data_IF_179608526297
#
_entry.id   IF_179608526297
#
_cell.length_a   1.000
_cell.length_b   1.000
_cell.length_c   1.000
_cell.angle_alpha   90.00
_cell.angle_beta   90.00
_cell.angle_gamma   90.00
#
_symmetry.space_group_name_H-M   'P 1'
#
loop_
_entity.id
_entity.type
_entity.pdbx_description
1 polymer ?
#
# COMPACT_ATOMS: atom_id res chain seq x y z
N UNK A 1 -19.47 -29.30 -9.82
CA UNK A 1 -18.55 -28.78 -10.22
C UNK A 1 -18.60 -27.67 -9.76
N UNK A 2 -17.43 -26.82 -9.06
CA UNK A 2 -17.45 -25.79 -8.85
C UNK A 2 -17.31 -24.39 -10.19
N UNK A 3 -17.81 -23.84 -9.93
CA UNK A 3 -17.70 -23.06 -11.88
C UNK A 3 -16.19 -22.38 -11.40
N UNK A 4 -14.85 -22.44 -11.77
CA UNK A 4 -14.16 -21.56 -11.33
C UNK A 4 -14.29 -20.07 -12.17
N UNK A 5 -14.52 -19.07 -11.47
CA UNK A 5 -14.54 -17.73 -12.15
C UNK A 5 -13.30 -17.42 -13.16
N UNK A 6 -14.16 -16.56 -13.87
CA UNK A 6 -13.49 -16.41 -14.92
C UNK A 6 -12.71 -14.77 -15.00
N UNK A 7 -12.19 -14.48 -16.06
CA UNK A 7 -11.91 -12.57 -15.78
C UNK A 7 -13.00 -11.64 -16.05
N UNK A 8 -13.88 -12.54 -17.08
CA UNK A 8 -15.04 -11.40 -17.21
C UNK A 8 -16.10 -11.57 -15.61
N UNK A 9 -16.00 -12.75 -15.05
CA UNK A 9 -16.57 -12.55 -13.38
C UNK A 9 -16.16 -11.77 -12.77
N UNK A 10 -14.65 -11.46 -12.52
CA UNK A 10 -14.00 -10.51 -11.75
C UNK A 10 -14.43 -9.27 -12.23
N UNK A 11 -14.26 -8.95 -13.45
CA UNK A 11 -14.43 -7.62 -13.66
C UNK A 11 -16.06 -7.29 -13.89
N UNK A 12 -17.08 -7.91 -13.69
CA UNK A 12 -18.64 -7.30 -13.45
C UNK A 12 -18.45 -7.50 -12.10
N UNK A 13 -17.68 -8.21 -11.10
CA UNK A 13 -18.00 -7.89 -9.53
C UNK A 13 -17.35 -6.72 -9.33
N UNK A 14 -16.40 -6.09 -10.15
CA UNK A 14 -15.55 -4.60 -9.56
C UNK A 14 -16.59 -3.59 -9.48
N UNK A 15 -18.12 -3.20 -9.87
CA UNK A 15 -18.63 -1.98 -9.22
C UNK A 15 -19.20 -2.68 -7.35
N UNK A 16 -19.47 -3.91 -7.34
CA UNK A 16 -19.85 -4.10 -6.25
C UNK A 16 -18.32 -3.95 -5.11
N UNK A 17 -17.63 -4.34 -5.05
CA UNK A 17 -15.97 -4.91 -4.72
C UNK A 17 -15.94 -2.70 -4.76
N UNK A 18 -15.97 -2.23 -5.18
CA UNK A 18 -15.40 -0.59 -5.04
C UNK A 18 -16.94 -0.17 -4.23
N UNK A 19 -17.99 -0.44 -4.33
CA UNK A 19 -19.20 0.28 -3.48
C UNK A 19 -18.90 0.04 -2.11
N UNK A 20 -18.39 -1.32 -1.60
CA UNK A 20 -18.38 -1.81 -0.42
C UNK A 20 -16.65 -1.13 0.23
N UNK A 21 -15.80 -1.13 -0.80
CA UNK A 21 -14.79 -0.75 -0.42
C UNK A 21 -15.16 0.35 0.12
N UNK A 22 -15.59 1.69 -0.50
CA UNK A 22 -16.04 2.93 -0.35
C UNK A 22 -17.03 3.07 1.06
N UNK A 23 -17.79 2.22 0.92
CA UNK A 23 -18.57 2.41 2.22
C UNK A 23 -17.95 1.77 3.20
N UNK A 24 -16.81 1.52 3.48
CA UNK A 24 -16.11 0.97 4.73
C UNK A 24 -14.83 1.51 4.87
N UNK A 25 -14.76 2.40 4.31
CA UNK A 25 -13.48 2.89 3.86
C UNK A 25 -12.42 2.84 5.11
N UNK A 26 -13.85 4.27 6.08
CA UNK A 26 -12.64 4.73 7.59
C UNK A 26 -12.49 3.62 8.16
N UNK A 27 -13.05 2.07 8.24
CA UNK A 27 -12.88 1.20 8.94
C UNK A 27 -11.79 0.48 8.50
N UNK A 28 -11.49 0.37 7.27
CA UNK A 28 -10.54 -0.28 6.45
C UNK A 28 -9.14 0.71 6.29
N UNK A 29 -8.95 2.08 6.59
CA UNK A 29 -8.07 2.69 6.68
C UNK A 29 -7.78 3.25 8.11
N UNK A 30 -9.07 2.98 9.05
CA UNK A 30 -8.29 3.39 10.33
C UNK A 30 -6.96 3.05 10.90
N UNK A 31 -6.34 1.61 10.66
CA UNK A 31 -4.82 1.21 11.41
C UNK A 31 -4.01 2.11 10.66
N UNK A 32 -4.13 2.56 9.40
CA UNK A 32 -3.31 3.12 8.61
C UNK A 32 -2.80 4.87 8.58
N UNK A 33 -4.34 5.16 9.14
CA UNK A 33 -4.29 6.68 9.22
C UNK A 33 -3.68 6.75 10.76
N UNK A 34 -4.30 6.29 11.90
CA UNK A 34 -3.83 5.75 13.28
C UNK A 34 -1.93 6.02 13.31
N UNK A 35 -1.36 5.27 12.67
CA UNK A 35 0.09 5.12 12.39
C UNK A 35 0.47 6.65 11.93
N UNK A 36 -0.18 6.87 11.05
CA UNK A 36 0.55 8.10 10.10
C UNK A 36 0.01 9.19 11.13
N UNK A 37 -0.94 9.24 11.92
CA UNK A 37 -1.11 10.76 12.94
C UNK A 37 -0.41 10.35 14.14
N UNK A 38 -0.07 9.12 14.64
CA UNK A 38 0.34 9.07 15.93
C UNK A 38 2.18 8.84 15.78
N UNK A 39 3.23 8.41 14.78
CA UNK A 39 4.03 8.36 14.43
C UNK A 39 4.74 9.82 13.82
N UNK A 40 3.74 10.72 13.94
CA UNK A 40 3.71 12.50 13.58
C UNK A 40 4.83 11.94 11.68
N UNK A 41 4.22 11.50 11.13
CA UNK A 41 4.92 11.10 9.93
C UNK A 41 4.97 12.75 9.23
N UNK A 42 5.62 13.15 7.99
CA UNK A 42 5.57 13.97 7.41
C UNK A 42 5.76 13.97 5.69
N UNK A 43 6.14 12.38 5.17
CA UNK A 43 5.92 12.18 4.15
C UNK A 43 5.47 10.87 4.14
N UNK A 44 5.50 10.06 2.84
CA UNK A 44 4.82 8.99 2.64
C UNK A 44 5.74 8.13 0.92
N UNK A 45 6.22 6.97 1.47
CA UNK A 45 6.87 6.48 0.46
C UNK A 45 5.88 5.05 0.51
N UNK A 46 5.39 4.58 -0.75
CA UNK A 46 4.56 3.38 -1.51
C UNK A 46 5.51 2.82 -2.36
N UNK A 47 5.58 1.63 -1.44
CA UNK A 47 6.15 0.27 -2.39
C UNK A 47 5.57 0.20 -2.98
N UNK A 48 5.49 -0.28 -4.46
CA UNK A 48 4.14 -1.04 -4.80
C UNK A 48 5.24 -1.48 -6.48
N UNK A 49 3.94 -2.74 -7.21
CA UNK A 49 4.40 -3.09 -8.66
C UNK A 49 3.15 -3.65 -8.87
N UNK A 50 3.35 -3.67 -10.47
CA UNK A 50 1.96 -4.02 -11.55
C UNK A 50 0.71 -2.78 -10.98
N UNK A 51 -0.19 -3.58 -10.87
CA UNK A 51 -1.50 -3.19 -10.60
C UNK A 51 -1.73 -1.70 -9.35
N UNK A 52 -1.06 -2.40 -8.18
CA UNK A 52 -1.13 -1.83 -7.10
C UNK A 52 -0.09 -0.63 -7.54
N UNK A 53 1.04 -0.62 -7.67
CA UNK A 53 1.40 0.77 -8.64
C UNK A 53 0.56 1.85 -8.73
N UNK A 54 0.01 1.64 -9.86
CA UNK A 54 -0.64 1.98 -10.56
C UNK A 54 -1.99 2.63 -9.78
N UNK A 55 -2.50 2.00 -8.96
CA UNK A 55 -3.28 2.26 -7.86
C UNK A 55 -2.78 3.25 -6.99
N UNK A 56 -1.88 2.93 -6.31
CA UNK A 56 -1.24 4.09 -5.85
C UNK A 56 -0.43 5.30 -6.20
N UNK A 57 -0.36 5.83 -7.90
CA UNK A 57 -0.34 6.58 -8.64
C UNK A 57 -1.62 7.60 -8.98
N UNK A 58 -2.47 6.76 -8.79
CA UNK A 58 -3.93 7.21 -9.17
C UNK A 58 -4.51 8.22 -7.81
N UNK A 59 -3.88 7.66 -6.56
CA UNK A 59 -4.29 7.64 -5.46
C UNK A 59 -3.13 8.99 -5.04
N UNK A 60 -1.58 8.91 -5.70
CA UNK A 60 -1.01 10.40 -5.01
C UNK A 60 -1.34 11.68 -4.91
N UNK A 61 -2.07 12.01 -5.57
CA UNK A 61 -2.49 13.33 -5.56
C UNK A 61 -3.46 13.62 -4.89
N UNK A 62 -4.34 13.02 -4.40
CA UNK A 62 -5.12 12.79 -3.81
C UNK A 62 -4.66 12.86 -2.20
N UNK A 63 -4.08 12.03 -2.11
CA UNK A 63 -3.23 12.26 -0.60
C UNK A 63 -2.45 13.28 -0.12
N UNK A 64 -1.58 14.01 -1.43
CA UNK A 64 -1.05 15.08 -1.31
C UNK A 64 -1.74 15.79 -0.91
N UNK A 65 -2.92 16.36 -1.69
CA UNK A 65 -3.64 17.35 -1.28
C UNK A 65 -4.50 17.46 0.15
N UNK A 66 -4.73 16.28 0.74
CA UNK A 66 -5.42 16.03 1.84
C UNK A 66 -4.09 15.91 3.19
N UNK A 67 -3.26 15.65 3.13
CA UNK A 67 -2.29 15.41 4.12
C UNK A 67 -0.85 16.04 3.87
N UNK A 68 -1.05 17.12 3.21
CA UNK A 68 0.15 18.19 2.23
C UNK A 68 1.23 17.66 2.68
N UNK A 69 1.57 16.62 2.37
CA UNK A 69 2.90 15.56 2.45
C UNK A 69 3.48 15.36 1.26
N UNK A 70 4.77 15.09 0.85
CA UNK A 70 4.97 14.09 -0.41
C UNK A 70 4.70 12.70 -0.28
N UNK A 71 4.29 12.80 -1.31
CA UNK A 71 3.94 10.59 -1.43
C UNK A 71 5.46 10.46 -2.86
N UNK A 72 6.22 9.50 -1.87
CA UNK A 72 6.90 9.08 -3.16
C UNK A 72 6.49 7.37 -3.42
N UNK A 73 6.78 7.08 -5.48
CA UNK A 73 6.00 5.64 -5.22
C UNK A 73 7.92 4.94 -6.11
N UNK A 74 7.54 4.17 -5.68
CA UNK A 74 8.77 3.48 -6.00
C UNK A 74 8.86 1.53 -6.00
N UNK A 75 9.40 0.68 -6.94
CA UNK A 75 9.14 -0.56 -6.91
C UNK A 75 10.11 -1.18 -6.24
N UNK A 76 9.42 -2.49 -5.85
CA UNK A 76 10.24 -2.87 -4.94
C UNK A 76 11.42 -3.56 -4.94
N UNK A 77 11.51 -4.06 -6.47
CA UNK A 77 13.43 -3.88 -6.90
C UNK A 77 14.30 -2.73 -6.54
N UNK A 78 13.57 -1.89 -7.34
CA UNK A 78 14.37 -0.19 -6.64
C UNK A 78 14.50 -0.27 -5.04
N UNK A 79 13.66 -0.17 -4.49
CA UNK A 79 13.75 0.31 -2.57
C UNK A 79 14.80 -0.96 -2.39
N UNK A 80 14.52 -2.14 -2.52
CA UNK A 80 15.69 -3.49 -2.13
C UNK A 80 17.31 -2.97 -2.77
N UNK A 81 17.20 -2.37 -4.02
CA UNK A 81 18.48 -2.59 -4.34
C UNK A 81 19.41 -1.00 -4.05
N UNK A 82 18.58 0.49 -3.80
CA UNK A 82 18.62 1.45 -4.07
C UNK A 82 18.50 2.44 -3.48
N UNK A 83 16.82 2.66 -3.63
CA UNK A 83 15.92 3.76 -3.29
C UNK A 83 15.69 3.73 -2.00
N UNK A 84 15.93 3.38 -1.15
CA UNK A 84 15.45 3.10 0.46
C UNK A 84 16.43 4.38 1.11
N UNK A 85 16.60 5.38 1.28
CA UNK A 85 16.76 6.24 2.06
C UNK A 85 15.54 7.10 3.21
N UNK A 86 14.72 6.18 2.84
CA UNK A 86 13.72 6.79 3.89
C UNK A 86 13.88 7.31 5.36
N UNK A 87 13.79 8.85 5.74
CA UNK A 87 14.11 8.89 7.35
C UNK A 87 12.78 8.81 8.26
N UNK A 88 13.33 8.82 9.10
CA UNK A 88 12.34 8.29 10.65
C UNK A 88 10.99 9.53 10.62
N UNK A 89 10.83 10.43 9.49
CA UNK A 89 9.48 11.14 9.56
C UNK A 89 9.11 10.51 8.35
N UNK A 90 9.41 9.75 7.24
CA UNK A 90 8.36 9.11 6.11
C UNK A 90 8.07 7.74 6.76
N UNK A 91 6.83 7.39 6.67
CA UNK A 91 5.96 6.27 6.56
C UNK A 91 6.42 5.56 5.60
N UNK A 92 6.55 4.21 5.88
CA UNK A 92 7.02 3.60 4.47
C UNK A 92 5.46 2.29 4.57
N UNK A 93 5.27 2.39 3.19
CA UNK A 93 3.94 1.02 2.96
C UNK A 93 4.31 0.55 1.85
N UNK A 94 4.22 -0.69 2.41
CA UNK A 94 4.27 -1.69 1.11
C UNK A 94 2.39 -2.10 0.76
N UNK A 95 2.49 -2.05 -0.35
CA UNK A 95 1.05 -2.79 -1.04
C UNK A 95 0.99 -3.78 -1.58
N UNK A 96 0.63 -5.03 -1.46
CA UNK A 96 0.61 -6.31 -2.07
C UNK A 96 -0.77 -6.78 -2.00
N UNK A 97 -1.31 -7.32 -3.31
CA UNK A 97 -2.45 -8.02 -3.26
C UNK A 97 -2.48 -9.45 -2.46
N UNK A 98 -1.34 -9.90 -2.71
CA UNK A 98 -1.56 -11.33 -2.53
C UNK A 98 -0.66 -11.65 -0.95
N UNK A 99 -0.36 -10.37 -0.70
CA UNK A 99 0.93 -10.91 0.56
C UNK A 99 2.36 -11.84 0.59
N UNK A 100 1.97 -12.55 -0.46
CA UNK A 100 2.95 -13.55 -0.98
C UNK A 100 3.78 -13.48 -1.81
N UNK A 101 4.14 -11.94 -2.29
CA UNK A 101 5.14 -11.40 -3.34
C UNK A 101 6.40 -11.35 -2.92
N UNK A 102 7.49 -11.85 -3.30
CA UNK A 102 8.75 -12.27 -2.80
C UNK A 102 9.32 -10.47 -2.81
N UNK A 103 9.56 -9.64 -3.79
CA UNK A 103 9.50 -8.31 -3.85
C UNK A 103 9.43 -7.71 -2.75
N UNK A 104 7.65 -8.09 -2.14
CA UNK A 104 7.19 -7.20 -1.22
C UNK A 104 7.58 -7.45 -0.33
N UNK A 105 8.22 -8.79 0.23
CA UNK A 105 8.77 -9.39 1.53
C UNK A 105 10.30 -8.86 1.65
N UNK A 106 10.94 -8.93 0.26
CA UNK A 106 12.09 -8.32 0.62
C UNK A 106 12.40 -6.66 0.79
N UNK A 107 11.37 -5.80 0.52
CA UNK A 107 11.21 -4.97 0.72
C UNK A 107 11.06 -4.91 2.42
N UNK A 108 10.38 -5.61 2.63
CA UNK A 108 9.94 -5.39 4.40
C UNK A 108 11.16 -5.69 5.05
N UNK A 109 12.21 -6.65 4.71
CA UNK A 109 13.19 -6.67 5.06
C UNK A 109 14.39 -5.97 5.18
N UNK A 110 14.70 -5.15 4.41
CA UNK A 110 14.93 -3.67 4.04
C UNK A 110 14.92 -2.95 5.41
N UNK A 111 13.14 -2.67 5.54
CA UNK A 111 12.41 -1.88 6.48
C UNK A 111 12.41 -2.37 7.94
N UNK A 112 12.45 -3.36 7.81
CA UNK A 112 12.76 -4.06 9.27
C UNK A 112 14.63 -3.90 9.93
N UNK A 113 15.43 -4.25 8.58
CA UNK A 113 16.83 -3.82 8.66
C UNK A 113 17.15 -2.84 9.07
N UNK A 114 16.65 -1.39 9.09
CA UNK A 114 16.41 -0.41 9.61
C UNK A 114 15.79 0.18 10.70
N UNK A 115 15.27 -0.78 11.62
CA UNK A 115 15.07 -1.07 12.78
C UNK A 115 13.26 -0.42 12.69
N UNK A 116 12.83 -0.38 11.83
CA UNK A 116 11.61 0.13 11.61
C UNK A 116 11.06 -0.71 11.60
N UNK A 117 9.83 -0.99 12.41
CA UNK A 117 8.80 -2.33 12.63
C UNK A 117 7.48 -2.14 11.14
N UNK A 118 7.22 -2.77 11.22
CA UNK A 118 6.03 -3.33 10.06
C UNK A 118 4.89 -3.66 10.44
N UNK A 119 4.07 -2.61 10.26
CA UNK A 119 2.87 -2.70 11.03
C UNK A 119 2.00 -3.63 9.65
N UNK A 120 0.82 -4.24 9.80
CA UNK A 120 0.34 -4.53 8.69
C UNK A 120 -0.53 -6.02 8.65
N UNK A 121 -1.62 -6.27 8.09
CA UNK A 121 -2.24 -7.82 8.03
C UNK A 121 -3.13 -7.87 6.83
N UNK A 122 -3.56 -8.85 6.29
CA UNK A 122 -4.67 -9.19 5.22
C UNK A 122 -5.63 -8.28 5.49
N UNK A 123 -5.97 -7.29 4.40
CA UNK A 123 -7.33 -6.88 4.27
C UNK A 123 -7.95 -7.88 4.45
N UNK A 124 -9.17 -7.92 4.81
CA UNK A 124 -10.01 -8.86 5.20
C UNK A 124 -11.03 -8.71 3.99
#
# INVERSE_FOLDING_TARGET
MEHKKTMLDYIADCPEFIRNNVADSAALTKPLVDEYVSGGYKNIWIVACGSSSNGSLCARQFIRRHLKCEVKIVTPFHFVSSENDFSETDMVVVVSQSGYSLNALDAIKVIEAKGRRCIGGPLP
#
